data_IF_075144017845
#
_entry.id   IF_075144017845
#
_cell.length_a   1.000
_cell.length_b   1.000
_cell.length_c   1.000
_cell.angle_alpha   90.00
_cell.angle_beta   90.00
_cell.angle_gamma   90.00
#
_symmetry.space_group_name_H-M   'P 1'
#
loop_
_entity.id
_entity.type
_entity.pdbx_description
1 polymer ?
#
# COMPACT_ATOMS: atom_id res chain seq x y z
N UNK A 1 -5.18 8.77 28.61
CA UNK A 1 -5.94 7.59 28.29
C UNK A 1 -6.92 7.53 26.75
N UNK A 2 -7.04 6.90 25.91
CA UNK A 2 -7.73 6.88 24.35
C UNK A 2 -9.04 5.96 24.73
N UNK A 3 -9.73 6.87 24.02
CA UNK A 3 -11.15 6.73 23.95
C UNK A 3 -11.48 6.63 22.38
N UNK A 4 -12.27 5.58 21.80
CA UNK A 4 -12.69 5.38 20.36
C UNK A 4 -13.93 5.32 20.48
N UNK A 5 -14.58 6.09 19.62
CA UNK A 5 -15.82 5.90 19.13
C UNK A 5 -15.84 5.27 17.65
N UNK A 6 -17.01 3.84 17.60
CA UNK A 6 -17.04 3.35 16.33
C UNK A 6 -18.10 3.06 16.15
N UNK A 7 -18.87 3.22 14.11
CA UNK A 7 -19.50 2.38 14.20
C UNK A 7 -19.55 2.10 12.62
N UNK A 8 -20.20 1.45 11.89
CA UNK A 8 -20.23 0.82 10.68
C UNK A 8 -21.80 0.84 10.13
N UNK A 9 -21.90 1.43 8.93
CA UNK A 9 -23.06 1.29 8.11
C UNK A 9 -23.00 0.08 6.36
N UNK A 10 -24.50 -0.22 6.36
CA UNK A 10 -24.07 -0.83 5.05
C UNK A 10 -25.75 -0.75 4.34
N UNK A 11 -25.56 -0.50 2.92
CA UNK A 11 -26.64 0.26 2.20
C UNK A 11 -27.45 -1.07 2.02
N UNK A 12 -28.24 -1.95 2.09
CA UNK A 12 -28.35 -3.13 1.74
C UNK A 12 -27.48 -4.19 2.61
N UNK A 13 -27.83 -5.45 3.33
CA UNK A 13 -26.83 -6.73 4.05
C UNK A 13 -27.35 -7.82 3.43
N UNK A 14 -26.23 -8.37 2.31
CA UNK A 14 -25.15 -7.58 1.74
C UNK A 14 -25.45 -6.43 0.91
N UNK A 15 -24.35 -5.51 0.73
CA UNK A 15 -24.07 -4.24 -0.16
C UNK A 15 -22.99 -3.28 0.36
N UNK A 16 -23.04 -1.80 -0.43
CA UNK A 16 -21.84 -1.03 0.01
C UNK A 16 -22.20 -0.52 1.27
N UNK A 17 -21.01 -0.69 2.14
CA UNK A 17 -20.79 -0.36 3.36
C UNK A 17 -19.42 0.86 3.84
N UNK A 18 -19.85 1.60 4.61
CA UNK A 18 -18.77 2.73 5.38
C UNK A 18 -18.27 1.91 6.74
N UNK A 19 -17.81 2.33 7.23
CA UNK A 19 -16.83 2.72 8.56
C UNK A 19 -16.18 4.00 9.29
N UNK A 20 -16.53 4.10 10.48
CA UNK A 20 -15.75 5.07 11.08
C UNK A 20 -15.04 5.20 12.34
N UNK A 21 -14.27 5.66 12.64
CA UNK A 21 -13.67 5.71 13.99
C UNK A 21 -13.19 7.04 14.45
N UNK A 22 -13.86 7.48 15.70
CA UNK A 22 -13.19 8.91 16.20
C UNK A 22 -12.35 8.44 17.30
N UNK A 23 -11.44 8.78 17.31
CA UNK A 23 -9.94 8.81 18.42
C UNK A 23 -9.59 10.10 18.99
N UNK A 24 -10.07 9.83 20.30
CA UNK A 24 -9.93 11.14 21.58
C UNK A 24 -9.04 10.77 22.38
N UNK A 25 -7.50 11.62 22.74
CA UNK A 25 -6.86 11.37 23.65
C UNK A 25 -6.66 12.20 24.96
N UNK A 26 -7.80 11.27 26.17
CA UNK A 26 -8.21 12.16 27.10
C UNK A 26 -6.92 12.73 27.79
N UNK A 27 -5.52 12.60 27.70
CA UNK A 27 -4.63 13.47 28.18
C UNK A 27 -4.16 14.49 27.93
N UNK A 28 -5.26 14.81 27.03
CA UNK A 28 -4.49 16.10 26.08
C UNK A 28 -6.03 16.25 25.62
N UNK A 29 -6.81 17.42 26.07
CA UNK A 29 -8.22 17.88 26.18
C UNK A 29 -8.39 18.31 25.01
N UNK A 30 -7.37 19.68 24.57
CA UNK A 30 -6.92 20.81 23.23
C UNK A 30 -7.29 19.97 22.46
N UNK A 31 -6.36 18.80 22.48
CA UNK A 31 -6.27 18.30 21.15
C UNK A 31 -7.48 17.60 20.22
N UNK A 32 -7.58 18.28 18.83
CA UNK A 32 -8.72 17.71 18.17
C UNK A 32 -8.95 16.29 17.99
N UNK A 33 -10.19 15.75 18.27
CA UNK A 33 -9.97 14.10 17.56
C UNK A 33 -9.80 13.92 16.23
N UNK A 34 -8.90 12.62 16.41
CA UNK A 34 -8.67 12.35 14.91
C UNK A 34 -9.89 11.71 14.28
N UNK A 35 -10.57 11.71 13.10
CA UNK A 35 -11.16 10.34 12.14
C UNK A 35 -10.61 9.74 11.34
N UNK A 36 -11.05 8.79 11.58
CA UNK A 36 -10.35 7.21 10.65
C UNK A 36 -11.81 6.61 9.76
N UNK A 37 -11.69 6.84 8.74
CA UNK A 37 -12.92 5.97 7.47
C UNK A 37 -12.56 5.03 6.38
N UNK A 38 -13.80 4.29 6.43
CA UNK A 38 -13.34 3.96 4.90
C UNK A 38 -14.80 3.11 4.52
N UNK A 39 -14.56 2.85 3.01
CA UNK A 39 -15.58 1.98 2.82
C UNK A 39 -15.73 1.04 1.91
N UNK A 40 -16.38 -0.22 1.55
CA UNK A 40 -16.11 -1.03 1.30
C UNK A 40 -17.65 -1.39 0.01
N UNK A 41 -17.82 -2.05 -1.22
CA UNK A 41 -18.48 -1.84 -2.40
C UNK A 41 -19.32 -2.99 -1.95
N UNK A 42 -19.47 -4.32 -1.47
CA UNK A 42 -19.97 -5.42 -1.08
C UNK A 42 -19.41 -5.95 0.32
N UNK A 43 -20.16 -5.68 1.10
CA UNK A 43 -19.73 -6.16 2.31
C UNK A 43 -21.18 -6.20 2.67
N UNK A 44 -21.17 -6.14 4.75
CA UNK A 44 -22.06 -6.49 5.96
C UNK A 44 -22.41 -5.47 6.45
N UNK A 45 -22.92 -5.15 7.62
CA UNK A 45 -22.70 -4.31 8.55
C UNK A 45 -21.77 -4.75 9.33
N UNK A 46 -22.11 -6.05 9.99
CA UNK A 46 -21.02 -6.98 10.91
C UNK A 46 -19.93 -6.79 10.74
N UNK A 47 -19.39 -7.02 9.61
CA UNK A 47 -17.94 -6.41 8.42
C UNK A 47 -17.46 -4.99 8.79
N UNK A 48 -18.42 -3.99 8.82
CA UNK A 48 -18.32 -2.66 8.61
C UNK A 48 -18.08 -2.19 10.06
N UNK A 49 -18.72 -2.77 11.30
CA UNK A 49 -18.68 -2.80 12.45
C UNK A 49 -17.06 -2.87 12.71
N UNK A 50 -16.59 -4.97 12.71
CA UNK A 50 -15.57 -5.04 12.91
C UNK A 50 -13.77 -4.27 12.60
N UNK A 51 -14.50 -3.92 11.17
CA UNK A 51 -13.33 -2.79 10.86
C UNK A 51 -13.17 -1.44 11.25
N UNK A 52 -14.34 -1.02 11.79
CA UNK A 52 -14.13 -0.14 12.41
C UNK A 52 -13.12 0.04 13.56
N UNK A 53 -13.39 -0.84 14.72
CA UNK A 53 -13.33 -1.27 15.57
C UNK A 53 -11.33 -2.03 15.54
N UNK A 54 -11.22 -3.00 14.06
CA UNK A 54 -9.50 -2.97 14.04
C UNK A 54 -8.88 -1.87 13.48
N UNK A 55 -9.65 -0.83 12.56
CA UNK A 55 -8.81 0.21 11.80
C UNK A 55 -8.64 1.31 12.99
N UNK A 56 -9.94 1.36 14.03
CA UNK A 56 -9.62 2.40 15.25
C UNK A 56 -8.04 2.26 16.36
N UNK A 57 -8.26 0.79 16.59
CA UNK A 57 -7.17 0.59 17.37
C UNK A 57 -6.08 0.37 16.73
N UNK A 58 -5.94 -0.04 15.25
CA UNK A 58 -4.30 0.16 14.96
C UNK A 58 -4.43 1.56 14.46
N UNK A 59 -4.99 2.42 15.01
CA UNK A 59 -4.46 3.77 14.89
C UNK A 59 -3.67 4.36 15.83
N UNK A 60 -3.71 3.83 16.90
CA UNK A 60 -3.56 3.98 18.33
C UNK A 60 -2.13 3.70 18.90
N UNK A 61 -1.23 4.18 19.58
CA UNK A 61 -0.04 3.82 20.36
C UNK A 61 0.10 2.51 21.15
N UNK A 62 0.80 1.54 20.71
CA UNK A 62 0.42 0.17 21.56
C UNK A 62 0.49 0.35 23.02
N UNK A 63 1.09 1.03 24.23
CA UNK A 63 1.00 1.08 25.36
C UNK A 63 0.22 2.49 26.02
N UNK A 64 -0.55 2.66 25.46
CA UNK A 64 -1.44 3.40 25.82
C UNK A 64 -3.09 2.65 25.86
N UNK A 65 -3.70 3.01 27.39
CA UNK A 65 -4.88 1.95 27.76
C UNK A 65 -6.05 2.89 27.10
N UNK A 66 -6.84 1.71 26.32
CA UNK A 66 -7.65 2.43 25.11
C UNK A 66 -9.15 1.88 26.00
N UNK A 67 -10.28 2.68 25.66
CA UNK A 67 -11.87 2.29 25.54
C UNK A 67 -12.21 2.26 24.30
N UNK A 68 -12.78 1.42 24.20
CA UNK A 68 -13.61 1.31 22.21
C UNK A 68 -15.02 1.47 22.86
N UNK A 69 -15.74 2.35 22.25
CA UNK A 69 -17.42 2.44 22.26
C UNK A 69 -17.52 2.24 21.11
N UNK A 70 -18.90 1.19 21.28
CA UNK A 70 -19.42 0.43 20.15
C UNK A 70 -21.17 -0.07 20.30
N UNK A 71 -22.11 0.82 19.68
CA UNK A 71 -23.49 0.13 19.79
C UNK A 71 -23.40 -0.54 19.11
N UNK A 72 -22.53 -1.77 18.21
CA UNK A 72 -22.57 -3.14 17.69
C UNK A 72 -22.65 -4.04 19.07
N UNK A 73 -23.50 -4.35 19.19
CA UNK A 73 -23.85 -6.10 20.46
C UNK A 73 -22.84 -6.99 19.93
N UNK A 74 -22.69 -7.27 18.63
CA UNK A 74 -22.22 -8.56 17.80
C UNK A 74 -21.03 -8.25 18.19
N UNK A 75 -20.11 -6.86 18.13
CA UNK A 75 -19.07 -6.88 18.05
C UNK A 75 -18.32 -6.73 19.47
N UNK A 76 -19.11 -6.10 20.77
CA UNK A 76 -19.12 -5.71 22.20
C UNK A 76 -19.09 -7.16 22.82
N UNK A 77 -20.23 -7.61 22.71
CA UNK A 77 -20.57 -9.17 23.12
C UNK A 77 -19.79 -9.76 23.18
N UNK A 78 -19.34 -10.41 21.74
CA UNK A 78 -18.08 -11.61 21.40
C UNK A 78 -17.04 -11.06 21.93
N UNK A 79 -16.47 -9.84 21.66
CA UNK A 79 -15.47 -9.75 22.72
C UNK A 79 -15.72 -9.30 24.62
N UNK A 80 -16.35 -8.99 24.84
CA UNK A 80 -16.54 -9.26 26.33
C UNK A 80 -16.89 -10.85 27.14
N UNK A 81 -17.52 -11.55 26.40
CA UNK A 81 -18.47 -12.49 26.61
C UNK A 81 -17.99 -14.35 25.96
N UNK A 82 -16.74 -13.95 25.39
CA UNK A 82 -15.72 -14.93 24.45
C UNK A 82 -16.86 -15.66 23.80
N UNK A 83 -18.05 -15.03 22.83
CA UNK A 83 -18.50 -15.64 22.53
C UNK A 83 -17.85 -16.64 20.85
N UNK A 84 -18.81 -17.90 20.51
CA UNK A 84 -18.08 -18.80 19.36
C UNK A 84 -18.15 -17.96 18.46
N UNK A 85 -16.67 -17.59 17.46
CA UNK A 85 -17.16 -16.63 16.18
C UNK A 85 -16.92 -18.09 14.92
N UNK A 86 -18.21 -17.17 14.61
CA UNK A 86 -18.29 -18.43 13.08
C UNK A 86 -18.64 -17.95 11.70
N UNK A 87 -18.62 -16.56 11.70
CA UNK A 87 -18.50 -15.53 10.63
C UNK A 87 -17.44 -14.67 11.05
N UNK A 88 -16.86 -13.96 9.64
CA UNK A 88 -16.05 -12.95 9.61
C UNK A 88 -14.86 -13.31 10.27
N UNK A 89 -14.47 -14.71 10.39
CA UNK A 89 -13.35 -15.33 10.60
C UNK A 89 -12.10 -14.58 10.50
N UNK A 90 -12.11 -14.02 9.23
CA UNK A 90 -10.61 -13.22 8.66
C UNK A 90 -10.49 -11.54 9.37
N UNK A 91 -11.59 -11.15 9.53
CA UNK A 91 -11.80 -10.09 10.39
C UNK A 91 -11.26 -9.76 11.84
N UNK A 92 -11.85 -11.17 12.37
CA UNK A 92 -11.31 -11.68 13.68
C UNK A 92 -9.70 -12.24 13.92
N UNK A 93 -9.32 -12.82 13.27
CA UNK A 93 -8.02 -12.94 13.24
C UNK A 93 -6.83 -11.84 13.07
N UNK A 94 -7.39 -10.87 11.84
CA UNK A 94 -7.28 -9.38 12.24
C UNK A 94 -7.16 -8.54 13.39
N UNK A 95 -8.05 -8.93 14.12
CA UNK A 95 -8.37 -7.96 15.86
C UNK A 95 -7.06 -8.47 16.62
N UNK A 96 -7.08 -10.15 16.39
CA UNK A 96 -6.95 -10.90 17.35
C UNK A 96 -4.69 -10.49 17.51
N UNK A 97 -4.77 -10.53 16.36
CA UNK A 97 -3.16 -10.08 16.59
C UNK A 97 -2.71 -8.96 16.58
N UNK A 98 -3.98 -7.70 16.36
CA UNK A 98 -3.83 -6.22 17.00
C UNK A 98 -3.89 -5.94 18.61
N UNK A 99 -4.82 -6.71 19.14
CA UNK A 99 -5.34 -6.32 20.72
C UNK A 99 -3.80 -7.63 21.58
N UNK A 100 -2.97 -8.15 20.49
CA UNK A 100 -2.09 -8.77 21.70
C UNK A 100 -1.31 -7.99 22.66
N UNK A 101 -0.83 -8.36 23.88
CA UNK A 101 -0.76 -7.17 24.66
C UNK A 101 -0.94 -5.89 25.18
N UNK A 102 -1.96 -5.62 24.28
CA UNK A 102 -2.85 -3.79 24.35
C UNK A 102 -3.72 -4.38 25.62
N UNK A 103 -3.79 -2.84 26.50
CA UNK A 103 -5.18 -2.92 27.34
C UNK A 103 -6.22 -1.80 26.95
N UNK A 104 -7.19 -2.70 26.49
CA UNK A 104 -8.36 -2.49 25.47
C UNK A 104 -9.38 -2.89 26.76
N UNK A 105 -10.46 -1.90 26.68
CA UNK A 105 -12.29 -2.35 27.74
C UNK A 105 -12.92 -1.37 26.49
N UNK A 106 -13.80 -2.67 26.21
CA UNK A 106 -15.00 -2.70 24.85
C UNK A 106 -16.04 -2.42 25.84
N UNK A 107 -16.94 -1.30 25.50
CA UNK A 107 -17.83 -0.67 26.20
C UNK A 107 -18.84 -0.68 25.01
N UNK A 108 -20.08 -0.99 24.89
CA UNK A 108 -21.73 -1.07 24.43
C UNK A 108 -22.00 0.26 25.21
N UNK A 109 -22.88 0.85 24.04
CA UNK A 109 -23.40 1.83 24.23
C UNK A 109 -24.54 1.84 23.41
N UNK A 110 -25.52 2.43 23.58
CA UNK A 110 -27.16 2.53 22.68
C UNK A 110 -26.77 3.48 21.72
N UNK A 111 -27.06 3.56 20.57
CA UNK A 111 -27.17 3.74 19.26
C UNK A 111 -28.18 5.08 19.01
N UNK A 112 -27.81 6.18 18.84
CA UNK A 112 -28.65 7.56 18.81
C UNK A 112 -29.09 7.97 20.48
N UNK A 113 -28.20 7.67 21.56
CA UNK A 113 -28.58 8.46 22.72
C UNK A 113 -27.93 9.58 22.84
N UNK A 114 -27.37 10.53 21.74
CA UNK A 114 -26.54 11.77 22.23
C UNK A 114 -25.36 12.01 22.88
N UNK A 115 -24.78 10.73 22.05
CA UNK A 115 -23.63 10.61 21.85
C UNK A 115 -22.52 11.60 20.94
N UNK A 116 -22.42 12.09 21.32
CA UNK A 116 -21.80 13.13 20.01
C UNK A 116 -20.92 12.10 19.10
N UNK A 117 -20.05 11.49 19.49
CA UNK A 117 -18.64 11.09 19.15
C UNK A 117 -18.77 9.93 18.54
N UNK A 118 -19.96 9.33 19.18
CA UNK A 118 -20.88 8.14 18.33
C UNK A 118 -22.00 8.07 16.90
N UNK A 119 -22.21 9.37 17.02
CA UNK A 119 -23.20 9.91 16.29
C UNK A 119 -22.75 10.62 15.39
N UNK A 120 -21.40 10.92 15.08
CA UNK A 120 -20.37 11.14 14.23
C UNK A 120 -19.79 10.52 13.91
N UNK A 121 -19.77 9.15 14.51
CA UNK A 121 -19.11 7.99 13.65
C UNK A 121 -19.95 7.52 12.98
N UNK A 122 -21.64 7.47 13.60
CA UNK A 122 -22.60 6.61 12.67
C UNK A 122 -22.99 7.65 11.36
N UNK A 123 -22.56 8.85 11.63
CA UNK A 123 -22.94 10.30 10.19
C UNK A 123 -21.81 9.63 9.26
N UNK A 124 -20.49 9.50 9.74
CA UNK A 124 -19.32 9.33 8.75
C UNK A 124 -19.62 7.54 8.05
N UNK A 125 -19.76 7.48 8.70
CA UNK A 125 -19.95 5.28 8.04
C UNK A 125 -21.29 5.37 7.28
N UNK A 126 -22.06 6.24 7.36
CA UNK A 126 -23.39 6.28 6.58
C UNK A 126 -23.04 7.42 5.21
N UNK A 127 -22.19 8.44 5.35
CA UNK A 127 -21.87 8.96 4.15
C UNK A 127 -20.78 8.36 3.47
N UNK A 128 -19.88 7.62 3.94
CA UNK A 128 -18.79 6.76 3.33
C UNK A 128 -20.03 5.49 2.35
N UNK A 129 -20.97 4.89 2.98
CA UNK A 129 -21.72 3.88 3.06
C UNK A 129 -22.39 4.44 1.44
N UNK A 130 -22.90 5.67 1.61
CA UNK A 130 -24.09 6.42 0.23
C UNK A 130 -23.00 6.93 -0.63
N UNK A 131 -21.55 7.00 -0.38
CA UNK A 131 -20.72 7.73 -0.96
C UNK A 131 -19.99 6.34 -2.58
N UNK A 132 -19.93 5.65 -1.39
CA UNK A 132 -19.46 4.10 -2.46
C UNK A 132 -20.62 3.14 -3.16
N UNK A 133 -21.79 4.02 -2.46
CA UNK A 133 -23.16 3.39 -3.73
C UNK A 133 -23.81 4.36 -4.78
N UNK A 134 -23.00 5.91 -4.64
CA UNK A 134 -23.26 6.51 -5.53
C UNK A 134 -21.88 7.09 -6.32
N UNK A 135 -20.91 6.38 -5.91
CA UNK A 135 -19.50 6.38 -7.35
C UNK A 135 -18.69 5.31 -6.31
N UNK A 136 -20.01 3.97 -6.83
CA UNK A 136 -19.34 2.85 -6.60
C UNK A 136 -17.40 3.05 -7.26
N UNK A 137 -16.53 2.32 -6.55
CA UNK A 137 -15.71 2.25 -7.23
C UNK A 137 -15.62 1.64 -8.51
N UNK A 138 -14.78 1.74 -9.41
CA UNK A 138 -15.27 0.70 -10.69
C UNK A 138 -14.69 -0.56 -10.03
N UNK A 139 -15.51 -1.57 -9.76
CA UNK A 139 -14.60 -2.89 -9.27
C UNK A 139 -12.83 -2.81 -8.28
N UNK A 140 -13.76 -3.15 -6.86
CA UNK A 140 -12.70 -3.64 -6.54
C UNK A 140 -12.29 -4.94 -7.03
N UNK A 141 -12.20 -5.09 -8.54
CA UNK A 141 -11.33 -6.00 -8.59
C UNK A 141 -9.90 -5.59 -9.23
N UNK A 142 -9.20 -7.02 -8.34
CA UNK A 142 -7.96 -6.94 -9.09
C UNK A 142 -7.59 -6.41 -10.50
N UNK A 143 -7.13 -5.10 -10.33
CA UNK A 143 -6.97 -4.73 -12.12
C UNK A 143 -6.58 -5.40 -13.35
N UNK A 144 -6.15 -6.56 -12.55
CA UNK A 144 -5.84 -7.85 -13.54
C UNK A 144 -6.95 -8.76 -13.87
N UNK A 145 -7.91 -8.45 -13.54
CA UNK A 145 -8.88 -9.66 -13.48
C UNK A 145 -9.97 -9.04 -14.21
N UNK A 146 -10.82 -10.70 -14.82
CA UNK A 146 -12.10 -10.20 -15.65
C UNK A 146 -13.57 -10.71 -14.83
N UNK A 147 -14.72 -9.77 -15.45
CA UNK A 147 -15.96 -10.00 -14.63
C UNK A 147 -16.29 -11.44 -13.90
N UNK A 148 -15.47 -12.37 -14.41
CA UNK A 148 -15.01 -14.10 -13.89
C UNK A 148 -13.72 -14.54 -13.10
N UNK A 149 -12.90 -13.49 -12.51
CA UNK A 149 -12.34 -13.43 -11.68
C UNK A 149 -10.72 -14.00 -12.72
N UNK A 150 -10.93 -14.29 -13.70
CA UNK A 150 -9.62 -14.48 -14.22
C UNK A 150 -9.05 -13.54 -14.99
N UNK A 151 -7.63 -13.86 -15.10
CA UNK A 151 -6.68 -12.87 -15.87
C UNK A 151 -6.64 -12.27 -16.67
N UNK A 152 -7.05 -10.78 -16.65
CA UNK A 152 -6.58 -10.00 -17.93
C UNK A 152 -6.16 -8.73 -18.06
N UNK A 153 -5.96 -8.31 -18.93
CA UNK A 153 -5.13 -7.11 -18.94
C UNK A 153 -6.21 -6.00 -18.92
N UNK A 154 -6.05 -4.83 -18.32
CA UNK A 154 -6.87 -3.77 -18.40
C UNK A 154 -7.20 -3.00 -19.37
N UNK A 155 -8.75 -2.62 -19.71
CA UNK A 155 -8.71 -2.12 -20.68
C UNK A 155 -9.00 -0.55 -20.02
N UNK A 156 -8.04 0.03 -21.03
CA UNK A 156 -7.84 1.81 -20.64
C UNK A 156 -7.91 2.62 -21.58
N UNK A 157 -8.68 2.41 -23.23
CA UNK A 157 -9.07 3.00 -24.12
C UNK A 157 -10.27 4.44 -23.54
N UNK A 158 -10.76 4.22 -22.39
CA UNK A 158 -11.80 5.68 -22.28
C UNK A 158 -11.22 6.30 -21.21
N UNK A 159 -9.63 5.89 -20.91
CA UNK A 159 -8.71 7.08 -20.25
C UNK A 159 -8.02 8.33 -20.32
N UNK A 160 -7.88 9.15 -20.34
CA UNK A 160 -7.27 10.51 -20.62
C UNK A 160 -6.02 9.95 -20.91
N UNK A 161 -5.16 10.47 -22.08
CA UNK A 161 -3.94 10.46 -22.12
C UNK A 161 -3.62 11.93 -20.55
N UNK A 162 -2.41 11.40 -20.45
CA UNK A 162 -1.36 12.24 -19.33
C UNK A 162 -0.35 12.33 -19.19
N UNK A 163 0.63 13.39 -18.90
CA UNK A 163 2.13 13.05 -18.46
C UNK A 163 2.15 11.82 -17.17
N UNK A 164 3.05 10.66 -17.70
CA UNK A 164 3.52 9.76 -16.50
C UNK A 164 4.64 9.56 -15.95
N UNK A 165 4.77 9.99 -14.88
CA UNK A 165 6.03 10.07 -14.33
C UNK A 165 6.26 8.69 -13.18
N UNK A 166 7.37 7.86 -13.16
CA UNK A 166 7.47 7.08 -12.15
C UNK A 166 9.12 6.78 -11.45
N UNK A 167 9.31 6.92 -10.57
CA UNK A 167 11.14 6.82 -10.55
C UNK A 167 10.76 5.58 -9.19
N UNK A 168 12.04 4.81 -9.36
CA UNK A 168 12.41 3.83 -8.76
C UNK A 168 13.71 3.55 -8.15
N UNK A 169 14.02 2.62 -6.92
CA UNK A 169 15.51 2.87 -6.40
C UNK A 169 16.04 1.00 -6.40
N UNK A 170 16.77 0.38 -6.41
CA UNK A 170 17.28 -0.30 -5.63
C UNK A 170 18.92 -0.43 -4.98
N UNK A 171 19.19 -1.69 -4.08
CA UNK A 171 20.56 -1.40 -3.92
C UNK A 171 21.49 -2.80 -4.09
N UNK A 172 22.50 -2.62 -4.07
CA UNK A 172 23.23 -3.55 -4.84
C UNK A 172 24.08 -3.90 -3.91
N UNK A 173 24.25 -4.58 -2.73
CA UNK A 173 25.23 -4.24 -1.62
C UNK A 173 26.57 -5.51 -2.04
N UNK A 174 27.91 -5.20 -2.30
CA UNK A 174 28.80 -5.62 -2.03
C UNK A 174 29.94 -6.45 -1.25
N UNK A 175 30.83 -7.43 -1.63
CA UNK A 175 32.33 -7.49 -0.70
C UNK A 175 33.15 -5.87 -1.31
N UNK A 176 33.56 -5.16 -0.11
CA UNK A 176 34.87 -4.96 -0.51
C UNK A 176 35.41 -4.57 -1.66
N UNK A 177 36.04 -6.30 -1.69
CA UNK A 177 36.74 -6.34 -2.95
C UNK A 177 36.00 -6.08 -4.84
N UNK A 178 35.13 -6.74 -4.61
CA UNK A 178 33.64 -6.26 -5.83
C UNK A 178 33.47 -5.00 -6.19
N UNK A 179 33.48 -4.31 -4.55
CA UNK A 179 33.05 -2.66 -5.06
C UNK A 179 34.06 -1.97 -5.69
N UNK A 180 35.16 -2.12 -5.18
CA UNK A 180 36.64 -1.50 -5.56
C UNK A 180 37.08 -1.75 -6.86
N UNK A 181 36.68 -2.76 -7.30
CA UNK A 181 36.59 -3.46 -9.02
C UNK A 181 35.92 -2.56 -9.70
N UNK A 182 34.69 -2.63 -9.28
CA UNK A 182 33.49 -1.74 -10.24
C UNK A 182 34.40 -0.52 -10.00
N UNK A 183 34.25 0.20 -9.17
CA UNK A 183 34.58 1.36 -8.80
C UNK A 183 35.95 1.91 -9.59
N UNK A 184 36.54 1.17 -9.62
CA UNK A 184 38.63 1.28 -10.14
C UNK A 184 38.01 0.63 -11.73
N UNK A 185 36.89 0.36 -12.45
CA UNK A 185 37.12 -0.51 -13.57
C UNK A 185 38.07 -1.37 -13.97
N UNK A 186 38.28 -2.25 -12.84
CA UNK A 186 39.07 -3.76 -13.05
C UNK A 186 38.40 -4.73 -13.19
N UNK A 187 37.26 -4.84 -13.31
CA UNK A 187 36.15 -6.09 -14.35
C UNK A 187 36.58 -6.70 -15.33
N UNK A 188 37.65 -7.73 -15.54
CA UNK A 188 37.69 -8.17 -16.90
C UNK A 188 36.73 -7.99 -17.95
N UNK A 189 35.36 -8.25 -17.62
CA UNK A 189 34.27 -8.40 -18.66
C UNK A 189 34.10 -7.03 -19.17
N UNK A 190 34.54 -5.64 -18.38
CA UNK A 190 34.56 -4.60 -18.85
C UNK A 190 33.74 -3.80 -18.02
N UNK A 191 33.19 -2.14 -18.32
CA UNK A 191 32.58 -1.44 -17.26
C UNK A 191 30.95 -1.90 -17.03
N UNK A 192 30.51 -2.19 -15.96
CA UNK A 192 29.91 -2.50 -15.51
C UNK A 192 28.88 -1.67 -15.06
N UNK A 193 29.22 0.24 -14.49
CA UNK A 193 27.93 0.60 -14.46
C UNK A 193 27.46 1.10 -15.71
N UNK A 194 28.27 1.21 -17.22
CA UNK A 194 27.87 1.44 -18.27
C UNK A 194 26.40 0.48 -18.80
N UNK A 195 27.50 -0.54 -18.60
CA UNK A 195 26.58 -2.66 -19.28
C UNK A 195 25.22 -2.33 -18.07
N UNK A 196 25.56 -2.10 -16.89
CA UNK A 196 23.97 -2.12 -16.08
C UNK A 196 22.86 -0.46 -16.58
N UNK A 197 23.83 0.55 -17.12
CA UNK A 197 23.02 1.69 -17.64
C UNK A 197 22.08 1.09 -18.82
N UNK A 198 23.12 0.42 -19.80
CA UNK A 198 22.43 0.26 -20.85
C UNK A 198 21.02 -0.98 -20.80
N UNK A 199 21.42 -2.18 -20.09
CA UNK A 199 20.84 -3.01 -19.54
C UNK A 199 19.13 -2.93 -18.89
N UNK A 200 19.08 -1.68 -18.11
CA UNK A 200 18.44 -1.22 -17.44
C UNK A 200 17.14 -0.09 -18.68
N UNK A 201 17.88 0.56 -19.64
CA UNK A 201 17.08 1.06 -20.60
C UNK A 201 16.52 0.44 -21.49
N UNK A 202 17.58 -0.81 -21.87
CA UNK A 202 16.59 -2.12 -22.59
C UNK A 202 15.44 -2.46 -21.82
N UNK A 203 15.46 -2.66 -20.73
CA UNK A 203 14.77 -3.23 -19.74
C UNK A 203 13.63 -2.51 -19.70
N UNK A 204 13.27 -1.59 -19.73
CA UNK A 204 12.29 -0.28 -19.37
C UNK A 204 11.40 -0.56 -20.39
N UNK A 205 12.22 -0.71 -21.52
CA UNK A 205 11.75 -0.70 -23.28
C UNK A 205 10.92 -2.43 -23.47
N UNK A 206 11.69 -2.97 -22.91
CA UNK A 206 10.78 -4.32 -22.90
C UNK A 206 10.15 -5.15 -21.56
N UNK A 207 9.84 -4.17 -20.70
CA UNK A 207 8.49 -4.27 -19.79
C UNK A 207 7.68 -5.27 -20.22
N UNK A 208 6.92 -4.67 -21.07
CA UNK A 208 5.50 -5.26 -21.11
C UNK A 208 5.67 -6.93 -22.27
N UNK A 209 6.94 -7.09 -22.69
CA UNK A 209 7.38 -8.51 -22.63
C UNK A 209 7.42 -9.12 -21.77
N UNK A 210 8.01 -8.49 -20.56
CA UNK A 210 8.14 -9.62 -19.25
C UNK A 210 7.03 -9.71 -18.62
N UNK A 211 6.08 -8.74 -18.14
CA UNK A 211 5.32 -8.99 -17.25
C UNK A 211 3.99 -8.78 -18.09
N UNK A 212 3.33 -10.00 -17.81
CA UNK A 212 1.98 -10.60 -18.41
C UNK A 212 0.93 -9.85 -18.68
N UNK A 213 0.66 -8.66 -18.11
CA UNK A 213 -0.50 -8.07 -17.86
C UNK A 213 -0.29 -6.38 -18.31
N UNK A 214 1.21 -6.09 -18.20
CA UNK A 214 1.39 -4.62 -18.76
C UNK A 214 1.05 -4.50 -20.19
N UNK A 215 0.73 -2.78 -20.18
CA UNK A 215 0.40 -2.58 -21.75
C UNK A 215 1.55 -2.21 -22.17
N UNK A 216 1.69 -2.11 -23.49
CA UNK A 216 2.83 -1.59 -24.54
C UNK A 216 2.63 -0.26 -24.27
N UNK A 217 3.56 0.17 -23.88
CA UNK A 217 3.97 1.47 -23.29
C UNK A 217 4.84 2.76 -24.80
N UNK A 218 4.06 3.67 -25.10
CA UNK A 218 5.47 4.34 -25.68
C UNK A 218 6.24 5.23 -24.71
N UNK A 219 7.53 4.71 -24.30
CA UNK A 219 8.31 5.63 -23.54
C UNK A 219 8.93 6.84 -23.77
N UNK A 220 9.23 8.19 -23.62
CA UNK A 220 9.50 9.23 -23.58
C UNK A 220 10.89 9.60 -23.28
N UNK A 221 10.96 9.18 -21.91
CA UNK A 221 12.37 9.26 -21.65
C UNK A 221 12.66 8.20 -20.58
N UNK A 222 14.18 8.06 -20.34
CA UNK A 222 14.33 6.81 -19.55
C UNK A 222 15.73 7.32 -19.13
N UNK A 223 15.93 7.40 -17.36
CA UNK A 223 17.24 8.17 -17.06
C UNK A 223 17.52 6.51 -15.79
N UNK A 224 18.67 6.71 -15.80
CA UNK A 224 19.85 5.49 -14.96
C UNK A 224 20.53 6.34 -14.39
N UNK A 225 20.75 6.19 -12.97
CA UNK A 225 21.70 7.31 -12.10
C UNK A 225 22.03 5.85 -10.83
N UNK A 226 23.74 5.84 -11.14
CA UNK A 226 23.95 5.23 -10.06
C UNK A 226 24.83 6.06 -8.89
N UNK A 227 25.01 5.78 -7.45
CA UNK A 227 25.50 6.28 -6.47
C UNK A 227 26.31 5.12 -5.54
N UNK A 228 27.47 5.06 -5.51
CA UNK A 228 28.43 4.36 -4.92
C UNK A 228 28.91 4.66 -3.84
N UNK A 229 28.36 4.36 -3.00
CA UNK A 229 28.71 4.11 -1.25
C UNK A 229 29.83 3.45 -0.57
N UNK A 230 30.95 3.92 -0.98
CA UNK A 230 32.11 3.14 -0.53
C UNK A 230 32.73 2.87 1.03
N UNK A 231 31.91 3.93 1.70
CA UNK A 231 31.75 3.16 3.24
C UNK A 231 31.06 1.92 3.22
N UNK A 232 29.90 1.55 3.11
CA UNK A 232 28.74 0.46 2.94
C UNK A 232 29.37 -0.48 1.84
N UNK A 233 29.68 -0.12 1.29
CA UNK A 233 30.08 -1.06 -0.51
C UNK A 233 28.88 -1.37 -1.14
N UNK A 234 28.34 0.34 -1.09
CA UNK A 234 26.68 -0.22 -2.10
C UNK A 234 26.55 0.38 -3.29
N UNK A 235 26.21 -0.28 -4.06
CA UNK A 235 25.74 0.50 -5.08
C UNK A 235 24.10 1.04 -5.16
N UNK A 236 23.37 1.86 -5.15
CA UNK A 236 21.97 2.28 -5.36
C UNK A 236 21.89 2.93 -6.15
N UNK A 237 20.78 2.12 -7.06
CA UNK A 237 19.99 2.31 -8.54
C UNK A 237 19.33 3.23 -8.80
N UNK A 238 18.92 4.34 -9.00
CA UNK A 238 17.77 5.03 -9.07
C UNK A 238 17.06 5.08 -10.75
N UNK A 239 16.22 4.88 -10.87
CA UNK A 239 15.70 4.94 -12.24
C UNK A 239 13.92 6.04 -12.40
N UNK A 240 14.30 6.97 -13.04
CA UNK A 240 13.50 7.21 -13.89
C UNK A 240 12.62 7.68 -15.21
N UNK A 241 11.52 7.13 -15.32
CA UNK A 241 10.88 6.93 -16.59
C UNK A 241 9.26 7.39 -16.89
N UNK A 242 9.53 8.41 -17.88
CA UNK A 242 8.58 9.17 -18.44
C UNK A 242 7.93 8.39 -19.62
N UNK A 243 6.11 9.05 -19.75
CA UNK A 243 5.77 8.67 -20.76
C UNK A 243 4.51 9.92 -21.06
N UNK A 244 3.94 10.12 -22.07
CA UNK A 244 2.40 10.65 -22.68
C UNK A 244 1.67 9.41 -22.80
N UNK A 245 0.80 9.07 -21.40
CA UNK A 245 0.14 8.10 -21.84
C UNK A 245 -1.56 7.58 -20.89
N UNK A 246 -1.92 7.10 -21.28
CA UNK A 246 -3.28 6.29 -20.54
C UNK A 246 -3.16 5.58 -19.32
N UNK A 247 -1.87 4.87 -19.08
CA UNK A 247 -1.49 4.21 -17.86
C UNK A 247 -0.24 4.29 -17.75
N UNK A 248 0.01 4.60 -16.37
CA UNK A 248 1.25 5.05 -15.55
C UNK A 248 2.61 3.83 -15.86
N UNK A 249 3.80 4.15 -15.92
CA UNK A 249 4.66 3.81 -15.97
C UNK A 249 5.85 3.09 -14.65
N UNK A 250 5.35 2.38 -13.63
CA UNK A 250 5.77 2.17 -12.54
C UNK A 250 6.39 0.98 -13.03
N UNK A 251 5.84 0.09 -13.53
CA UNK A 251 6.53 -1.23 -14.10
C UNK A 251 7.86 -1.24 -14.83
N UNK A 252 7.94 0.12 -15.55
CA UNK A 252 9.51 0.43 -16.56
C UNK A 252 10.34 0.52 -15.55
N UNK A 253 9.61 1.49 -14.96
CA UNK A 253 10.68 2.05 -13.56
C UNK A 253 11.28 1.34 -12.82
N UNK A 254 10.74 0.15 -12.30
CA UNK A 254 10.82 -1.10 -11.31
C UNK A 254 11.81 -2.17 -12.22
N UNK A 255 11.50 -2.73 -13.22
CA UNK A 255 12.30 -4.00 -14.37
C UNK A 255 13.13 -2.58 -14.57
N UNK A 256 13.75 -1.44 -14.89
CA UNK A 256 14.89 -0.58 -15.22
C UNK A 256 15.77 -0.87 -13.80
N UNK A 257 15.85 -0.65 -12.81
CA UNK A 257 16.31 -0.56 -11.89
C UNK A 257 16.46 -2.59 -11.52
N UNK A 258 15.68 -3.07 -11.41
CA UNK A 258 15.50 -5.23 -11.64
C UNK A 258 17.03 -4.96 -12.40
N UNK A 259 16.62 -5.14 -14.07
CA UNK A 259 17.64 -5.54 -14.68
C UNK A 259 19.42 -4.82 -14.68
N UNK A 260 18.90 -3.53 -14.40
CA UNK A 260 20.77 -3.10 -13.53
C UNK A 260 21.58 -3.91 -12.67
N UNK A 261 20.80 -3.83 -11.38
CA UNK A 261 21.29 -4.83 -10.47
C UNK A 261 21.57 -6.70 -10.57
N UNK A 262 20.71 -6.81 -11.61
CA UNK A 262 21.14 -8.13 -12.02
C UNK A 262 22.44 -7.89 -12.84
N UNK A 263 22.13 -7.06 -13.88
CA UNK A 263 24.03 -6.93 -14.70
C UNK A 263 24.83 -6.56 -13.72
N UNK A 264 24.58 -6.38 -13.04
CA UNK A 264 25.77 -6.01 -11.63
C UNK A 264 26.34 -6.95 -11.13
N UNK A 265 25.00 -7.98 -10.84
CA UNK A 265 25.65 -9.08 -10.05
C UNK A 265 26.41 -10.36 -11.64
N UNK A 266 26.02 -10.30 -12.61
CA UNK A 266 26.34 -11.20 -13.78
C UNK A 266 27.66 -10.73 -14.24
N UNK A 267 27.85 -9.53 -13.97
CA UNK A 267 29.33 -9.13 -14.31
C UNK A 267 30.59 -9.42 -13.20
N UNK A 268 29.96 -9.25 -12.21
CA UNK A 268 30.74 -9.53 -10.54
C UNK A 268 30.80 -10.93 -10.02
N UNK A 269 29.89 -11.85 -10.20
CA UNK A 269 29.84 -13.14 -10.04
C UNK A 269 30.50 -14.27 -9.29
N UNK A 270 32.15 -13.80 -10.63
CA UNK A 270 33.16 -14.78 -10.27
C UNK A 270 34.05 -14.22 -9.29
N UNK A 271 33.79 -12.66 -9.12
CA UNK A 271 34.61 -12.05 -7.61
C UNK A 271 33.95 -12.50 -6.35
N UNK A 272 32.54 -11.57 -6.52
CA UNK A 272 31.65 -11.91 -5.38
C UNK A 272 30.00 -12.66 -5.91
N UNK A 273 29.93 -13.82 -5.23
CA UNK A 273 28.89 -14.91 -5.26
C UNK A 273 28.09 -14.25 -4.27
N UNK A 274 28.33 -13.60 -3.04
CA UNK A 274 27.47 -13.38 -2.00
C UNK A 274 26.65 -11.75 -2.24
N UNK A 275 27.18 -11.47 -3.31
CA UNK A 275 26.29 -10.16 -3.34
C UNK A 275 24.93 -10.33 -3.22
N UNK A 276 24.12 -8.70 -2.84
CA UNK A 276 22.77 -9.03 -2.80
C UNK A 276 22.29 -7.72 -3.28
N UNK A 277 21.05 -8.23 -3.61
CA UNK A 277 19.74 -7.13 -4.58
C UNK A 277 18.85 -6.85 -3.42
N UNK A 278 18.97 -5.59 -2.81
CA UNK A 278 17.73 -5.18 -1.97
C UNK A 278 16.84 -4.13 -2.38
N UNK A 279 16.03 -3.72 -1.43
CA UNK A 279 15.33 -2.56 -1.60
C UNK A 279 14.80 -1.91 -3.06
N UNK A 280 14.05 -3.15 -3.54
CA UNK A 280 13.67 -2.71 -5.45
C UNK A 280 12.00 -2.27 -4.38
N UNK A 281 11.93 -0.72 -4.91
CA UNK A 281 11.20 -0.24 -4.57
C UNK A 281 10.51 1.26 -5.36
N UNK A 282 9.06 1.95 -5.58
CA UNK A 282 9.16 2.83 -5.61
C UNK A 282 9.45 4.12 -4.95
N UNK A 283 9.80 4.99 -5.70
CA UNK A 283 10.15 6.19 -4.62
C UNK A 283 9.15 7.45 -4.84
N UNK A 284 8.90 7.39 -6.35
CA UNK A 284 7.44 8.81 -6.68
C UNK A 284 6.80 8.11 -7.58
N UNK A 285 5.36 8.52 -8.05
CA UNK A 285 4.91 8.38 -9.41
C UNK A 285 4.01 9.52 -9.12
N UNK A 286 3.81 10.19 -10.35
CA UNK A 286 2.39 10.87 -11.05
C UNK A 286 1.88 10.72 -12.46
N UNK A 287 0.69 11.55 -12.28
CA UNK A 287 -0.02 11.64 -13.52
C UNK A 287 -1.36 10.48 -13.36
N UNK A 288 -2.46 10.79 -14.04
CA UNK A 288 -3.65 10.10 -14.25
C UNK A 288 -4.47 10.65 -12.78
N UNK A 289 -5.11 9.77 -12.59
CA UNK A 289 -6.38 10.44 -11.64
C UNK A 289 -6.06 10.08 -9.89
N UNK A 290 -4.62 9.15 -9.88
CA UNK A 290 -4.16 9.12 -8.74
C UNK A 290 -3.39 10.39 -8.10
N UNK A 291 -3.39 11.27 -9.35
CA UNK A 291 -2.33 12.33 -8.71
C UNK A 291 -0.85 11.84 -8.80
N UNK A 292 -0.21 12.82 -7.71
CA UNK A 292 1.13 12.30 -6.85
C UNK A 292 1.46 11.58 -5.92
N UNK A 293 1.98 10.82 -6.11
CA UNK A 293 2.14 9.81 -4.63
C UNK A 293 3.70 9.86 -4.31
N UNK A 294 4.33 10.22 -3.15
CA UNK A 294 5.76 10.21 -2.71
C UNK A 294 5.87 8.69 -1.91
N UNK A 295 6.62 7.93 -1.85
CA UNK A 295 7.21 6.95 -1.02
C UNK A 295 8.41 7.20 -0.50
N UNK A 296 9.35 8.25 -0.75
CA UNK A 296 10.51 8.18 -0.04
C UNK A 296 10.31 8.93 1.01
#
# INVERSE_FOLDING_TARGET
MIEIYTDGSCLGNPGPGGWAAIILDTNDPDKTPSRIKGNCPDTTNNRMELLAVIEGIASTPSDRKIKVYSDSKYVVDTLNKNWKRKANLDLWEKLDQQIHNRNIEYIWIKGHANNTHNEEADNIAQQEANNIAQNPPTSTNLSHTDKTGKISMVDISNKNTTLRIAKATCDVMTSHESFLAIKNNKIEKGDVISSARIAGILAAKKTSSIIPLCHPILISHIEIAFNLDEANNVISITSKVTSSGQTGVEMEALTAVTISALTIYDMCKSIDKQTTITNIRLLKKSGGKSGIINFE
#
